data_IF_213145863282
#
_entry.id   IF_213145863282
#
_cell.length_a   1.000
_cell.length_b   1.000
_cell.length_c   1.000
_cell.angle_alpha   90.00
_cell.angle_beta   90.00
_cell.angle_gamma   90.00
#
_symmetry.space_group_name_H-M   'P 1'
#
loop_
_entity.id
_entity.type
_entity.pdbx_description
1 polymer ?
#
# COMPACT_ATOMS: atom_id res chain seq x y z
N UNK A 1 22.61 -67.14 -33.57
CA UNK A 1 21.40 -67.81 -32.58
C UNK A 1 20.41 -67.11 -31.97
N UNK A 2 19.03 -67.30 -32.25
CA UNK A 2 18.49 -66.36 -30.91
C UNK A 2 18.80 -64.96 -30.89
N UNK A 3 17.47 -63.97 -31.31
CA UNK A 3 16.00 -63.87 -31.58
C UNK A 3 15.67 -63.63 -29.86
N UNK A 4 14.79 -62.47 -29.56
CA UNK A 4 13.29 -61.91 -28.67
C UNK A 4 13.43 -61.04 -28.92
N UNK A 5 12.89 -59.80 -29.37
CA UNK A 5 11.14 -59.39 -29.41
C UNK A 5 10.15 -58.94 -27.95
N UNK A 6 10.42 -57.90 -28.32
CA UNK A 6 8.96 -57.26 -27.63
C UNK A 6 8.50 -56.27 -28.79
N UNK A 7 7.16 -56.59 -28.99
CA UNK A 7 6.57 -55.47 -29.37
C UNK A 7 5.50 -54.73 -28.62
N UNK A 8 5.35 -53.22 -29.30
CA UNK A 8 3.72 -52.75 -28.75
C UNK A 8 4.00 -51.09 -28.69
N UNK A 9 3.08 -50.63 -29.42
CA UNK A 9 1.93 -50.06 -30.03
C UNK A 9 1.86 -48.83 -30.80
N UNK A 10 1.01 -48.88 -31.76
CA UNK A 10 0.58 -47.80 -32.35
C UNK A 10 0.04 -46.76 -32.29
N UNK A 11 -0.51 -46.00 -31.65
CA UNK A 11 -1.86 -45.06 -31.87
C UNK A 11 -1.52 -43.45 -32.44
N UNK A 12 -1.95 -43.55 -33.69
CA UNK A 12 -1.90 -42.15 -34.29
C UNK A 12 -3.24 -41.17 -33.18
N UNK A 13 -3.16 -39.80 -33.01
CA UNK A 13 -3.87 -38.99 -33.88
C UNK A 13 -3.25 -37.23 -33.79
N UNK A 14 -3.44 -36.52 -34.45
CA UNK A 14 -4.03 -34.91 -34.31
C UNK A 14 -2.77 -34.10 -33.73
N UNK A 15 -2.45 -33.18 -34.57
CA UNK A 15 -2.03 -31.60 -34.27
C UNK A 15 -2.99 -30.99 -33.47
N UNK A 16 -2.62 -29.66 -32.83
CA UNK A 16 -3.04 -28.50 -33.20
C UNK A 16 -2.60 -27.62 -32.00
N UNK A 17 -2.06 -26.64 -32.97
CA UNK A 17 -1.94 -24.92 -32.38
C UNK A 17 -0.53 -24.42 -30.95
N UNK A 18 -0.29 -23.32 -31.50
CA UNK A 18 0.60 -22.60 -30.82
C UNK A 18 -0.43 -21.69 -29.99
N UNK A 19 0.08 -21.60 -28.69
CA UNK A 19 -0.26 -20.28 -27.89
C UNK A 19 0.59 -19.10 -28.21
N UNK A 20 0.69 -18.22 -28.54
CA UNK A 20 1.20 -16.88 -28.54
C UNK A 20 1.09 -16.05 -27.16
N UNK A 21 1.52 -15.39 -26.75
CA UNK A 21 1.58 -14.86 -25.66
C UNK A 21 -0.02 -13.74 -25.40
N UNK A 22 -0.51 -13.50 -24.19
CA UNK A 22 -1.85 -12.90 -24.34
C UNK A 22 -1.48 -11.75 -24.63
N UNK A 23 -1.93 -10.70 -25.43
CA UNK A 23 -2.07 -9.74 -25.29
C UNK A 23 -3.65 -9.24 -24.24
N UNK A 24 -3.12 -8.28 -23.29
CA UNK A 24 -4.66 -7.61 -22.57
C UNK A 24 -4.82 -7.07 -23.49
N UNK A 25 -6.11 -6.39 -23.72
CA UNK A 25 -6.59 -4.89 -24.59
C UNK A 25 -6.23 -3.67 -23.93
N UNK A 26 -5.80 -2.32 -24.99
CA UNK A 26 -5.39 -1.47 -24.66
C UNK A 26 -6.98 -0.61 -24.67
N UNK A 27 -7.43 -0.02 -23.20
CA UNK A 27 -8.44 0.84 -23.72
C UNK A 27 -8.25 2.10 -23.73
N UNK A 28 -9.32 2.77 -24.84
CA UNK A 28 -8.98 3.96 -25.29
C UNK A 28 -9.22 5.39 -24.95
N UNK A 29 -7.89 6.17 -25.07
CA UNK A 29 -8.21 7.41 -24.37
C UNK A 29 -9.23 8.53 -24.70
N UNK A 30 -9.69 9.05 -24.18
CA UNK A 30 -10.44 9.93 -25.08
C UNK A 30 -10.43 11.35 -24.39
N UNK A 31 -9.08 12.36 -24.53
CA UNK A 31 -8.57 13.76 -23.98
C UNK A 31 -9.15 14.64 -24.14
N UNK A 32 -9.59 15.32 -23.07
CA UNK A 32 -9.97 16.89 -23.49
C UNK A 32 -9.29 17.98 -22.86
N UNK A 33 -8.98 18.97 -23.63
CA UNK A 33 -8.08 19.94 -22.91
C UNK A 33 -8.34 20.66 -21.73
N UNK A 34 -7.06 20.85 -21.35
CA UNK A 34 -6.72 22.19 -20.50
C UNK A 34 -7.52 22.33 -18.79
N UNK A 35 -6.49 22.56 -17.75
CA UNK A 35 -6.25 23.20 -16.42
C UNK A 35 -7.02 23.87 -15.67
N UNK A 36 -7.67 22.32 -15.01
CA UNK A 36 -8.18 22.33 -13.47
C UNK A 36 -6.96 20.85 -12.84
N UNK A 37 -6.42 21.17 -12.25
CA UNK A 37 -5.85 20.03 -11.08
C UNK A 37 -7.00 18.72 -10.69
N UNK A 38 -7.17 18.05 -12.30
CA UNK A 38 -8.37 17.18 -11.74
C UNK A 38 -7.96 15.77 -11.33
N UNK A 39 -7.97 15.98 -9.91
CA UNK A 39 -7.75 14.72 -8.97
C UNK A 39 -8.16 13.65 -9.86
N UNK A 40 -7.71 12.53 -9.91
CA UNK A 40 -8.09 11.17 -10.76
C UNK A 40 -8.29 10.18 -9.53
N UNK A 41 -9.88 9.75 -9.52
CA UNK A 41 -9.93 8.55 -8.51
C UNK A 41 -9.33 7.87 -9.13
N UNK A 42 -8.99 6.77 -8.55
CA UNK A 42 -8.98 5.15 -9.19
C UNK A 42 -9.85 4.27 -7.76
N UNK A 43 -10.17 3.20 -8.39
CA UNK A 43 -10.99 2.75 -7.75
C UNK A 43 -10.02 1.18 -6.82
N UNK A 44 -9.83 0.65 -5.96
CA UNK A 44 -9.64 -0.14 -5.74
C UNK A 44 -10.22 -1.45 -4.95
N UNK A 45 -9.50 -2.56 -4.54
CA UNK A 45 -10.14 -3.65 -3.35
C UNK A 45 -9.76 -3.84 -2.07
N UNK A 46 -8.60 -3.17 -2.04
CA UNK A 46 -7.75 -2.87 -0.70
C UNK A 46 -6.62 -1.57 -0.24
N UNK A 47 -7.12 -0.72 -1.09
CA UNK A 47 -6.34 0.11 -1.04
C UNK A 47 -6.70 1.72 -0.45
N UNK A 48 -6.79 2.40 0.10
CA UNK A 48 -7.60 3.44 -0.03
C UNK A 48 -6.50 5.16 0.32
N UNK A 49 -6.32 6.06 -0.30
CA UNK A 49 -5.59 7.15 0.40
C UNK A 49 -4.93 8.57 -0.90
N UNK A 50 -4.01 8.86 -0.63
CA UNK A 50 -3.29 9.16 -1.66
C UNK A 50 -1.98 9.21 -2.28
N UNK A 51 -1.51 8.63 -3.57
CA UNK A 51 -0.55 9.04 -4.30
C UNK A 51 0.12 9.98 -4.72
N UNK A 52 1.03 10.76 -4.67
CA UNK A 52 1.73 11.74 -5.10
C UNK A 52 3.07 11.07 -6.33
N UNK A 53 2.73 11.55 -7.39
CA UNK A 53 3.23 11.02 -8.42
C UNK A 53 4.59 12.24 -8.80
N UNK A 54 5.94 12.08 -8.46
CA UNK A 54 7.02 12.66 -8.98
C UNK A 54 8.15 12.35 -10.32
N UNK A 55 7.76 12.40 -11.42
CA UNK A 55 8.37 12.30 -12.80
C UNK A 55 9.54 12.35 -12.64
N UNK A 56 10.49 13.35 -11.66
CA UNK A 56 12.02 13.25 -11.90
C UNK A 56 12.62 12.23 -11.04
N UNK A 57 11.98 10.99 -10.61
CA UNK A 57 12.33 9.86 -9.64
C UNK A 57 13.54 10.27 -8.75
N UNK A 58 13.23 10.99 -8.06
CA UNK A 58 14.25 11.58 -7.09
C UNK A 58 13.54 11.92 -5.58
N UNK A 59 12.23 11.27 -5.28
CA UNK A 59 11.52 11.23 -3.79
C UNK A 59 12.25 10.30 -2.93
N UNK A 60 12.64 11.21 -1.73
CA UNK A 60 13.64 10.09 -0.93
C UNK A 60 13.01 9.82 0.59
N UNK A 61 12.23 10.91 1.14
CA UNK A 61 11.22 10.66 2.14
C UNK A 61 9.84 11.29 1.80
N UNK A 62 9.09 10.62 2.66
CA UNK A 62 7.82 10.91 3.20
C UNK A 62 7.44 10.63 4.93
N UNK A 63 6.58 11.25 4.84
CA UNK A 63 5.99 11.38 6.29
C UNK A 63 4.90 12.17 6.60
N UNK A 64 3.89 11.24 7.67
CA UNK A 64 2.49 12.08 8.51
C UNK A 64 2.71 11.72 9.82
N UNK A 65 1.89 12.39 10.55
CA UNK A 65 1.23 12.07 11.55
C UNK A 65 -0.60 12.04 11.65
N UNK A 66 -0.48 11.10 12.62
CA UNK A 66 -1.90 10.58 12.67
C UNK A 66 -2.34 9.89 13.64
N UNK A 67 -3.15 10.01 14.28
CA UNK A 67 -4.14 10.08 15.49
C UNK A 67 -4.28 8.19 15.28
N UNK A 68 -4.22 7.17 15.88
CA UNK A 68 -4.18 6.14 15.92
C UNK A 68 -5.86 5.78 15.60
N UNK A 69 -6.60 5.05 14.91
CA UNK A 69 -8.10 4.66 14.72
C UNK A 69 -8.31 4.19 15.49
N UNK A 70 -9.94 4.17 16.31
CA UNK A 70 -10.60 3.07 16.96
C UNK A 70 -11.26 2.50 15.91
N UNK A 71 -10.59 0.98 16.00
CA UNK A 71 -11.32 -0.18 14.74
C UNK A 71 -12.39 -0.82 15.63
N UNK A 72 -13.66 -1.19 14.58
CA UNK A 72 -13.97 -2.69 15.26
C UNK A 72 -14.62 -3.31 13.66
N UNK A 73 -15.38 -4.53 14.04
CA UNK A 73 -15.22 -5.71 12.77
C UNK A 73 -15.57 -7.04 13.43
N UNK A 74 -15.76 -7.70 12.55
CA UNK A 74 -15.24 -8.95 12.64
C UNK A 74 -14.23 -9.81 13.64
N UNK A 75 -14.00 -10.61 14.40
CA UNK A 75 -12.79 -11.03 14.32
C UNK A 75 -12.12 -11.66 13.38
N UNK A 76 -10.25 -11.34 13.79
CA UNK A 76 -9.60 -11.56 13.01
C UNK A 76 -9.65 -10.53 11.94
N UNK A 77 -10.22 -9.21 11.79
CA UNK A 77 -10.09 -8.90 10.37
C UNK A 77 -9.04 -7.59 10.66
N UNK A 78 -8.37 -7.49 9.82
CA UNK A 78 -6.99 -6.76 9.83
C UNK A 78 -7.19 -5.20 9.18
N UNK A 79 -6.79 -4.10 9.48
CA UNK A 79 -6.41 -2.83 8.38
C UNK A 79 -5.09 -2.45 8.71
N UNK A 80 -4.41 -1.67 7.61
CA UNK A 80 -3.28 -0.90 8.52
C UNK A 80 -3.31 0.36 7.81
N UNK A 81 -2.46 1.44 8.48
CA UNK A 81 -2.09 3.04 8.45
C UNK A 81 -0.56 3.06 7.83
N UNK A 82 -0.19 3.57 6.72
CA UNK A 82 1.19 3.28 6.40
C UNK A 82 1.38 4.88 5.43
N UNK A 83 2.45 4.87 5.44
CA UNK A 83 3.03 6.06 4.65
C UNK A 83 4.24 5.19 3.46
N UNK A 84 4.62 5.15 2.25
CA UNK A 84 5.10 4.71 1.53
C UNK A 84 5.86 5.51 0.26
N UNK A 85 7.31 5.05 0.13
CA UNK A 85 7.82 5.03 -1.06
C UNK A 85 7.42 4.07 -2.26
N UNK A 86 7.13 4.70 -3.30
CA UNK A 86 7.16 3.41 -4.74
C UNK A 86 6.02 2.35 -4.33
N UNK A 87 5.65 1.41 -4.52
CA UNK A 87 4.45 0.68 -4.31
C UNK A 87 3.03 0.14 -5.53
N UNK A 88 3.06 1.24 -6.39
CA UNK A 88 2.22 1.41 -7.61
C UNK A 88 2.86 1.33 -8.86
N UNK A 89 3.45 2.45 -9.06
CA UNK A 89 3.82 1.99 -10.21
C UNK A 89 5.04 1.49 -10.71
N UNK A 90 5.70 1.04 -9.35
CA UNK A 90 7.08 0.23 -9.03
C UNK A 90 6.58 -1.25 -8.63
N UNK A 91 7.65 -2.11 -8.71
CA UNK A 91 7.44 -3.15 -8.16
C UNK A 91 8.07 -3.41 -6.68
N UNK A 92 9.08 -2.58 -6.10
CA UNK A 92 9.47 -2.54 -5.15
C UNK A 92 8.75 -1.13 -4.26
N UNK A 93 8.19 -1.77 -3.15
CA UNK A 93 8.12 -0.69 -1.66
C UNK A 93 8.66 -0.79 -1.10
N UNK A 94 8.81 0.59 0.03
CA UNK A 94 9.44 0.67 1.22
C UNK A 94 8.38 1.54 2.07
N UNK A 95 8.06 0.87 2.81
CA UNK A 95 6.92 1.74 3.70
C UNK A 95 7.09 1.00 5.74
N UNK A 96 6.61 2.34 6.31
CA UNK A 96 6.14 1.58 7.55
C UNK A 96 4.93 1.89 7.77
N UNK A 97 4.13 0.46 8.78
CA UNK A 97 2.73 0.69 9.19
C UNK A 97 2.58 0.92 10.38
N UNK A 98 1.44 0.94 10.91
CA UNK A 98 0.41 0.38 12.11
C UNK A 98 -0.41 -0.66 11.55
N UNK A 99 -0.54 -1.79 11.44
CA UNK A 99 -1.58 -2.52 11.54
C UNK A 99 -2.47 -3.17 12.99
N UNK A 100 -3.53 -2.94 12.64
CA UNK A 100 -4.78 -3.04 13.62
C UNK A 100 -5.60 -4.75 13.14
N UNK A 101 -5.45 -5.37 14.09
CA UNK A 101 -5.88 -6.57 14.25
C UNK A 101 -7.33 -6.44 14.82
N UNK A 102 -8.39 -6.81 14.63
CA UNK A 102 -9.53 -6.95 16.03
C UNK A 102 -9.79 -8.52 16.13
N UNK A 103 -9.44 -8.71 17.84
CA UNK A 103 -9.28 -9.85 18.44
C UNK A 103 -10.85 -9.53 19.48
N UNK A 104 -11.22 -10.81 20.07
CA UNK A 104 -11.97 -11.14 21.11
C UNK A 104 -12.49 -10.23 22.38
N UNK A 105 -11.19 -9.75 22.66
CA UNK A 105 -10.49 -8.67 23.90
C UNK A 105 -10.72 -7.38 22.96
N UNK A 106 -11.05 -7.05 21.88
CA UNK A 106 -11.23 -5.53 21.52
C UNK A 106 -9.42 -5.75 20.12
N UNK A 107 -9.47 -4.36 19.68
CA UNK A 107 -8.45 -4.33 18.54
C UNK A 107 -6.71 -4.51 19.51
N UNK A 108 -6.16 -4.68 18.67
CA UNK A 108 -5.02 -4.52 19.17
C UNK A 108 -3.90 -4.12 17.96
N UNK A 109 -2.93 -3.44 18.67
CA UNK A 109 -1.77 -2.40 17.73
C UNK A 109 -0.52 -3.18 17.04
N UNK A 110 0.16 -3.29 16.53
CA UNK A 110 1.54 -2.97 15.72
C UNK A 110 1.79 -2.87 14.71
N UNK A 111 2.80 -1.86 15.28
CA UNK A 111 4.39 -1.30 14.37
C UNK A 111 4.85 -2.42 13.43
N UNK A 112 5.23 -1.98 11.99
CA UNK A 112 5.77 -2.92 10.87
C UNK A 112 6.71 -1.97 10.28
N UNK A 113 7.59 -2.13 9.68
CA UNK A 113 8.26 -1.57 8.25
C UNK A 113 8.65 -2.74 7.18
N UNK A 114 8.74 -2.59 6.27
CA UNK A 114 9.03 -2.94 4.71
C UNK A 114 9.72 -2.44 3.57
N UNK A 115 10.72 -3.58 3.40
CA UNK A 115 11.58 -3.44 2.08
C UNK A 115 11.27 -4.79 1.53
N UNK A 116 10.53 -5.05 0.48
CA UNK A 116 10.05 -6.78 -0.28
C UNK A 116 10.00 -7.53 0.81
N UNK A 117 9.37 -7.44 2.14
CA UNK A 117 9.28 -8.48 3.29
C UNK A 117 9.41 -7.09 4.43
N UNK A 118 8.25 -7.96 5.22
CA UNK A 118 8.16 -7.50 6.87
C UNK A 118 8.78 -7.69 8.31
N UNK A 119 9.41 -6.75 9.03
CA UNK A 119 9.84 -6.77 10.16
C UNK A 119 9.03 -5.63 11.21
N UNK A 120 9.03 -6.13 12.74
CA UNK A 120 7.94 -5.69 13.83
C UNK A 120 9.09 -4.98 13.71
N UNK A 121 8.28 -3.56 14.36
CA UNK A 121 8.75 -2.28 15.45
C UNK A 121 8.75 -2.41 16.99
N UNK A 122 9.89 -2.49 17.87
CA UNK A 122 9.33 -2.52 18.98
C UNK A 122 8.93 -1.21 19.73
N UNK A 123 7.79 -0.92 19.34
CA UNK A 123 7.27 0.39 20.06
C UNK A 123 5.51 -0.13 20.42
N UNK A 124 5.24 0.34 21.37
CA UNK A 124 4.09 0.57 22.25
C UNK A 124 2.78 1.27 21.62
N UNK A 125 1.74 0.96 20.76
CA UNK A 125 1.23 1.77 19.99
C UNK A 125 -0.97 1.31 20.74
N UNK A 126 -1.56 2.22 21.05
CA UNK A 126 -3.22 2.29 21.02
C UNK A 126 -3.63 2.89 20.60
N UNK A 127 -5.05 2.63 20.14
CA UNK A 127 -6.03 3.82 19.87
C UNK A 127 -6.20 5.13 20.21
N UNK A 128 -6.29 5.93 19.74
CA UNK A 128 -5.96 7.22 20.15
C UNK A 128 -4.91 7.79 20.64
N UNK A 129 -3.58 7.42 20.07
CA UNK A 129 -2.00 7.36 19.84
C UNK A 129 -2.11 8.39 18.83
N UNK A 130 -1.51 9.78 18.95
CA UNK A 130 -0.86 10.58 18.14
C UNK A 130 0.49 10.11 17.59
N UNK A 131 0.76 9.04 16.42
CA UNK A 131 1.87 8.93 15.75
C UNK A 131 2.24 9.44 14.50
N UNK A 132 3.32 9.27 14.33
CA UNK A 132 4.13 10.02 13.32
C UNK A 132 4.95 8.84 12.39
N UNK A 133 4.52 8.60 11.82
CA UNK A 133 5.52 7.74 10.62
C UNK A 133 6.20 8.59 9.31
N UNK A 134 7.81 8.40 9.26
CA UNK A 134 8.67 8.50 8.15
C UNK A 134 9.18 7.33 7.71
N UNK A 135 9.20 7.51 6.47
CA UNK A 135 9.90 6.68 5.47
C UNK A 135 11.52 7.57 4.81
N UNK A 136 12.35 6.93 4.75
CA UNK A 136 13.54 7.84 4.36
C UNK A 136 14.48 6.52 3.15
N UNK A 137 14.42 6.91 2.23
CA UNK A 137 15.54 5.89 1.18
C UNK A 137 16.74 6.84 0.95
N UNK A 138 17.75 6.16 1.70
CA UNK A 138 18.70 5.83 1.34
C UNK A 138 19.94 6.01 0.57
N UNK A 139 19.12 5.33 -0.11
CA UNK A 139 19.50 4.78 -1.95
C UNK A 139 18.27 3.50 -2.37
N UNK A 140 18.13 3.69 -3.60
CA UNK A 140 17.91 2.52 -4.12
C UNK A 140 17.45 1.40 -3.65
N UNK A 141 18.45 0.75 -2.93
CA UNK A 141 18.06 -0.59 -2.02
C UNK A 141 18.59 -0.21 -0.45
N UNK A 142 18.14 0.60 0.15
CA UNK A 142 18.54 0.76 1.39
C UNK A 142 17.32 2.02 1.67
N UNK A 143 16.94 1.66 3.17
CA UNK A 143 16.22 2.97 3.61
C UNK A 143 16.06 2.99 4.59
N UNK A 144 15.49 3.85 5.74
CA UNK A 144 14.96 3.72 7.27
C UNK A 144 13.45 4.54 7.39
N UNK A 145 12.94 3.50 8.35
CA UNK A 145 11.74 3.67 8.48
C UNK A 145 11.49 4.15 9.87
N UNK A 146 10.84 4.95 10.50
CA UNK A 146 10.35 5.46 11.82
C UNK A 146 9.01 5.27 12.34
N UNK A 147 8.65 5.06 13.43
CA UNK A 147 7.42 5.61 14.05
C UNK A 147 7.76 5.82 15.04
N UNK A 148 7.18 7.48 15.37
CA UNK A 148 7.30 7.80 16.83
C UNK A 148 5.77 7.95 17.13
N UNK A 149 5.81 7.30 18.48
CA UNK A 149 4.64 7.60 19.19
C UNK A 149 4.64 8.66 20.14
N UNK A 150 3.73 10.19 19.71
CA UNK A 150 4.00 11.06 20.58
C UNK A 150 2.71 11.25 21.90
N UNK A 151 2.42 10.39 21.87
CA UNK A 151 1.74 10.67 23.35
C UNK A 151 2.39 9.88 24.43
N UNK A 152 3.75 8.99 24.22
CA UNK A 152 4.09 8.38 24.97
C UNK A 152 5.14 8.22 24.52
N UNK A 153 6.06 9.29 24.06
CA UNK A 153 7.46 9.49 23.90
C UNK A 153 8.66 8.28 23.31
N UNK A 154 8.00 7.36 22.86
CA UNK A 154 8.44 6.24 22.36
C UNK A 154 8.67 6.34 20.51
N UNK A 155 9.72 5.33 20.55
CA UNK A 155 10.17 5.97 19.23
C UNK A 155 10.70 4.09 18.56
N UNK A 156 10.35 3.37 17.54
CA UNK A 156 10.32 2.46 17.05
C UNK A 156 10.56 3.02 15.23
N UNK A 157 12.72 2.40 15.25
CA UNK A 157 13.01 2.25 13.77
C UNK A 157 14.00 1.19 13.37
N UNK A 158 13.77 1.26 12.18
CA UNK A 158 14.88 0.23 11.30
C UNK A 158 15.36 0.45 10.11
N UNK A 159 16.39 0.44 10.13
CA UNK A 159 17.39 0.10 8.38
C UNK A 159 16.91 -1.26 7.85
N UNK A 160 16.19 -1.00 6.74
CA UNK A 160 16.55 -2.10 5.81
C UNK A 160 17.15 -2.02 4.53
N UNK A 161 17.29 -2.96 3.77
CA UNK A 161 18.20 -3.42 2.31
C UNK A 161 17.15 -4.15 1.60
N UNK A 162 17.33 -4.10 0.54
CA UNK A 162 16.62 -4.85 -0.84
C UNK A 162 17.56 -5.04 -1.64
N UNK A 163 17.24 -6.10 -2.26
CA UNK A 163 17.83 -6.75 -3.50
C UNK A 163 17.34 -5.93 -4.42
N UNK A 164 16.05 -5.78 -4.52
CA UNK A 164 14.99 -5.01 -5.47
C UNK A 164 14.88 -3.41 -5.48
N UNK A 165 15.60 -2.39 -6.78
CA UNK A 165 15.67 -1.58 -6.23
C UNK A 165 14.02 -0.57 -6.61
N UNK A 166 14.13 0.74 -5.83
CA UNK A 166 12.93 1.46 -5.61
C UNK A 166 13.25 2.47 -7.11
N UNK A 167 11.99 2.86 -7.43
CA UNK A 167 11.62 3.70 -8.31
C UNK A 167 12.42 5.10 -7.91
N UNK A 168 11.56 5.34 -6.53
CA UNK A 168 11.74 6.72 -6.33
C UNK A 168 10.71 8.10 -6.24
N UNK A 169 9.54 7.11 -7.19
CA UNK A 169 8.40 8.26 -8.40
C UNK A 169 7.82 7.91 -7.40
N UNK A 170 6.62 7.71 -6.48
CA UNK A 170 5.72 8.05 -5.83
C UNK A 170 6.09 8.00 -4.30
N UNK A 171 5.35 8.81 -3.41
CA UNK A 171 4.36 9.01 -2.12
C UNK A 171 3.36 8.24 -1.60
N UNK A 172 2.76 7.64 -0.77
CA UNK A 172 1.36 7.09 -0.48
C UNK A 172 1.12 7.87 0.51
N UNK A 173 0.37 7.84 1.21
CA UNK A 173 0.12 8.30 2.12
C UNK A 173 -1.66 7.48 2.91
N UNK A 174 -1.98 6.82 3.50
CA UNK A 174 -2.94 5.36 2.91
C UNK A 174 -2.93 4.24 4.09
N UNK A 175 -4.80 3.94 4.09
CA UNK A 175 -4.86 2.80 4.53
C UNK A 175 -5.03 1.57 3.87
N UNK A 176 -5.22 0.56 4.54
CA UNK A 176 -5.42 -0.51 3.85
C UNK A 176 -5.74 -1.58 4.48
N UNK A 177 -7.48 -2.20 3.65
CA UNK A 177 -8.05 -3.42 3.75
C UNK A 177 -7.09 -4.97 3.93
N UNK A 178 -6.39 -5.41 4.76
CA UNK A 178 -5.45 -6.71 4.90
C UNK A 178 -6.11 -7.94 4.70
N UNK A 179 -5.81 -8.98 4.16
CA UNK A 179 -6.26 -10.29 4.10
C UNK A 179 -6.20 -10.43 5.68
N UNK A 180 -7.90 -11.24 6.16
CA UNK A 180 -7.99 -11.81 7.51
C UNK A 180 -6.55 -12.97 7.79
N UNK A 181 -6.34 -13.11 9.03
CA UNK A 181 -5.45 -14.16 9.78
C UNK A 181 -6.01 -15.05 9.18
N UNK A 182 -7.31 -15.76 8.46
CA UNK A 182 -7.38 -17.26 7.69
C UNK A 182 -7.56 -17.25 5.99
N UNK A 183 -7.44 -15.94 5.56
CA UNK A 183 -7.15 -15.73 4.18
C UNK A 183 -8.75 -15.94 3.94
N UNK A 184 -9.69 -15.66 4.33
CA UNK A 184 -11.42 -15.66 4.33
C UNK A 184 -11.39 -14.15 4.18
N UNK A 185 -12.65 -13.94 3.22
CA UNK A 185 -13.19 -12.38 3.05
C UNK A 185 -13.93 -12.16 4.17
N UNK A 186 -13.71 -11.22 4.88
CA UNK A 186 -14.21 -10.62 5.96
C UNK A 186 -15.04 -9.22 5.58
N UNK A 187 -15.40 -8.78 6.17
CA UNK A 187 -16.06 -7.40 5.96
C UNK A 187 -15.22 -6.32 6.28
N UNK A 188 -15.12 -5.37 5.77
CA UNK A 188 -14.27 -4.54 5.87
C UNK A 188 -14.06 -3.72 7.52
N UNK A 189 -13.22 -3.46 8.12
CA UNK A 189 -13.33 -2.97 9.17
C UNK A 189 -13.93 -1.54 9.29
N UNK A 190 -14.95 -1.12 10.18
CA UNK A 190 -15.28 0.12 10.71
C UNK A 190 -14.38 0.79 11.62
N UNK A 191 -13.65 2.44 10.62
CA UNK A 191 -13.70 3.00 11.40
C UNK A 191 -14.36 4.32 10.87
N UNK A 192 -14.20 5.69 12.11
CA UNK A 192 -14.75 6.87 11.48
C UNK A 192 -13.72 7.83 10.27
N UNK A 193 -12.78 7.77 10.65
CA UNK A 193 -11.68 8.69 10.04
C UNK A 193 -10.47 8.27 10.07
N UNK A 194 -9.37 8.27 8.91
CA UNK A 194 -7.56 8.51 9.45
C UNK A 194 -7.73 9.64 8.54
N UNK A 195 -7.02 10.71 9.40
CA UNK A 195 -6.55 11.66 8.95
C UNK A 195 -4.98 11.76 9.09
N UNK A 196 -4.10 12.09 7.90
CA UNK A 196 -2.73 12.07 8.23
C UNK A 196 -2.65 13.44 8.15
N UNK A 197 -1.91 14.50 8.84
CA UNK A 197 -1.30 15.63 9.13
C UNK A 197 0.22 15.68 8.93
N UNK A 198 0.47 16.81 8.47
CA UNK A 198 2.13 17.07 8.29
C UNK A 198 2.05 16.01 7.01
N UNK A 199 1.33 16.15 6.44
CA UNK A 199 1.76 15.21 5.44
C UNK A 199 2.55 16.19 4.31
N UNK A 200 3.77 15.03 4.13
CA UNK A 200 4.89 16.48 3.28
C UNK A 200 5.79 14.89 2.48
N UNK A 201 5.77 15.09 1.15
CA UNK A 201 7.15 14.30 0.62
C UNK A 201 8.44 15.48 0.43
N UNK A 202 9.41 14.66 0.19
CA UNK A 202 10.83 15.85 0.17
C UNK A 202 11.63 14.26 -1.63
N UNK A 203 12.26 15.68 -2.31
CA UNK A 203 12.72 15.17 -3.08
C UNK A 203 14.52 15.06 -2.48
N UNK A 204 15.66 14.59 -3.42
CA UNK A 204 17.02 14.37 -3.13
C UNK A 204 17.41 16.12 -3.35
N UNK A 205 16.57 17.19 -3.32
CA UNK A 205 17.15 18.37 -3.26
C UNK A 205 16.53 18.99 -1.72
N UNK A 206 15.97 18.06 -0.96
CA UNK A 206 15.10 18.81 0.34
C UNK A 206 13.54 19.88 -0.17
N UNK A 207 12.87 19.56 -1.52
CA UNK A 207 12.28 20.33 -2.20
C UNK A 207 11.07 19.44 -1.54
N UNK A 208 9.91 20.09 -0.84
CA UNK A 208 8.94 19.55 -0.21
C UNK A 208 7.59 19.63 -0.94
N UNK A 209 6.84 18.61 -1.05
CA UNK A 209 5.63 18.81 -1.68
C UNK A 209 4.19 18.11 -0.20
N UNK A 210 3.21 18.58 -0.80
CA UNK A 210 2.24 18.04 -0.21
C UNK A 210 1.49 17.13 -0.98
N UNK A 211 0.45 16.47 -0.34
CA UNK A 211 -0.68 15.88 -1.13
C UNK A 211 -1.59 16.32 -2.31
N UNK A 212 -1.68 17.59 -2.24
CA UNK A 212 -2.23 18.16 -3.29
C UNK A 212 -1.68 18.37 -4.43
N UNK A 213 -2.80 17.60 -5.32
CA UNK A 213 -2.78 17.13 -7.10
C UNK A 213 -2.17 15.90 -7.40
N UNK A 214 -2.12 15.04 -6.22
CA UNK A 214 -1.88 13.65 -5.91
C UNK A 214 -3.30 13.04 -6.59
N UNK A 215 -2.81 11.56 -7.19
CA UNK A 215 -3.74 10.94 -7.40
C UNK A 215 -4.48 10.25 -6.07
N UNK A 216 -6.22 9.74 -6.49
CA UNK A 216 -6.56 9.17 -5.03
C UNK A 216 -6.73 7.45 -5.48
N UNK A 217 -6.60 6.79 -4.11
CA UNK A 217 -7.54 5.89 -4.44
C UNK A 217 -8.36 5.23 -3.26
N UNK A 218 -9.82 4.75 -3.95
CA UNK A 218 -10.83 4.19 -2.79
C UNK A 218 -11.43 3.06 -3.08
N UNK A 219 -11.44 2.31 -1.81
CA UNK A 219 -11.44 0.87 -1.67
C UNK A 219 -13.03 0.75 -2.08
N UNK A 220 -13.24 -0.08 -2.82
CA UNK A 220 -15.01 -0.90 -3.17
C UNK A 220 -15.53 -1.93 -2.34
N UNK A 221 -16.13 -1.87 -1.88
CA UNK A 221 -16.75 -3.30 -1.57
C UNK A 221 -17.08 -4.44 -2.29
N UNK A 222 -17.63 -5.70 -1.88
CA UNK A 222 -17.60 -6.83 -2.80
C UNK A 222 -18.59 -6.48 -3.88
N UNK A 223 -19.70 -5.79 -3.57
CA UNK A 223 -21.12 -5.45 -4.01
C UNK A 223 -20.52 -4.41 -4.81
N UNK A 224 -19.72 -3.98 -4.91
CA UNK A 224 -19.03 -2.58 -5.75
C UNK A 224 -19.60 -1.15 -5.45
N UNK A 225 -19.99 -1.20 -4.30
CA UNK A 225 -20.43 0.36 -3.43
C UNK A 225 -18.64 0.30 -3.21
N UNK A 226 -18.73 1.81 -3.02
CA UNK A 226 -17.88 2.53 -2.37
C UNK A 226 -17.25 2.56 -0.90
N UNK A 227 -16.53 1.92 -0.56
CA UNK A 227 -16.64 1.92 1.14
C UNK A 227 -15.37 2.81 1.69
N UNK A 228 -14.93 3.80 0.80
CA UNK A 228 -13.99 4.87 1.58
C UNK A 228 -14.38 6.11 0.72
N UNK A 229 -14.02 7.47 1.09
CA UNK A 229 -13.93 8.60 0.63
C UNK A 229 -12.44 9.36 0.72
N UNK A 230 -11.91 9.88 -0.26
CA UNK A 230 -10.59 10.70 0.21
C UNK A 230 -10.99 11.78 0.12
N UNK A 231 -10.11 12.83 1.09
CA UNK A 231 -10.02 14.13 0.55
C UNK A 231 -8.58 14.50 0.78
N UNK A 232 -8.16 15.58 0.19
CA UNK A 232 -7.03 16.44 -0.12
C UNK A 232 -6.92 17.40 0.54
N UNK A 233 -5.99 18.00 1.61
CA UNK A 233 -5.67 19.16 2.12
C UNK A 233 -4.26 19.56 1.68
N UNK A 234 -3.78 21.10 1.99
CA UNK A 234 -1.98 21.07 1.50
C UNK A 234 -1.16 20.52 2.21
N UNK A 235 -1.29 20.05 3.56
CA UNK A 235 0.04 19.14 4.66
C UNK A 235 -1.27 17.96 5.25
N UNK A 236 -2.70 17.23 3.96
CA UNK A 236 -3.47 16.48 4.90
C UNK A 236 -4.00 15.62 4.03
N UNK A 237 -4.47 14.28 4.14
CA UNK A 237 -5.15 13.28 3.68
C UNK A 237 -6.24 12.50 4.51
N UNK A 238 -7.50 13.08 4.42
CA UNK A 238 -8.32 12.01 4.86
C UNK A 238 -9.28 11.05 4.41
N UNK A 239 -9.30 10.22 4.89
CA UNK A 239 -10.03 8.93 4.47
C UNK A 239 -11.08 8.51 5.48
N UNK A 240 -12.04 8.67 4.95
CA UNK A 240 -13.45 8.57 5.63
C UNK A 240 -13.95 6.92 5.14
N UNK A 241 -14.64 5.83 6.44
CA UNK A 241 -15.24 5.07 5.77
C UNK A 241 -16.78 5.55 5.24
N UNK A 242 -17.37 4.85 4.33
CA UNK A 242 -18.41 5.32 3.83
C UNK A 242 -19.99 4.20 3.65
#
# INVERSE_FOLDING_TARGET
>A
MRLNSMLISSFFFASVALAGPSQFPRQSLVEKPAKASSETVTYTTDWAGAVYELDSGSLNSISGAVTVPHISGPINSKFSVSVNIDGTSCSSILGVAVEATVTASGPTYQALCYFNGSSDLNITISAGDLIRLTVRALDKTSGVMVVENLSNDQMGYRRLQSSDPLCERSAAWVVERLPSVDNTTLPFVNFSAVTFTEAVTLDNNSQSYGPQGANIDEILNEDGTIATSVTLGEFSVTIERV
#
